data_IF_456866580489
#
_entry.id   IF_456866580489
#
_cell.length_a   1.000
_cell.length_b   1.000
_cell.length_c   1.000
_cell.angle_alpha   90.00
_cell.angle_beta   90.00
_cell.angle_gamma   90.00
#
_symmetry.space_group_name_H-M   'P 1'
#
loop_
_entity.id
_entity.type
_entity.pdbx_description
1 polymer ?
#
# COMPACT_ATOMS: atom_id res chain seq x y z
N UNK A 1 -26.33 -36.88 -34.37
CA UNK A 1 -25.04 -36.40 -33.71
C UNK A 1 -25.51 -35.33 -32.89
N UNK A 2 -25.38 -35.80 -31.60
CA UNK A 2 -26.41 -34.65 -30.15
C UNK A 2 -24.91 -33.74 -29.97
N UNK A 3 -25.37 -32.32 -30.05
CA UNK A 3 -23.79 -31.58 -29.66
C UNK A 3 -23.92 -31.83 -27.84
N UNK A 4 -22.61 -32.24 -27.45
CA UNK A 4 -22.42 -32.34 -26.04
C UNK A 4 -22.19 -30.99 -25.31
N UNK A 5 -23.70 -30.59 -24.52
CA UNK A 5 -23.14 -29.77 -23.53
C UNK A 5 -22.33 -29.68 -22.28
N UNK A 6 -21.34 -28.97 -23.15
CA UNK A 6 -20.49 -28.63 -22.22
C UNK A 6 -20.88 -27.85 -21.18
N UNK A 7 -21.09 -28.07 -19.87
CA UNK A 7 -21.41 -27.05 -18.76
C UNK A 7 -20.48 -25.55 -19.16
N UNK A 8 -21.36 -24.22 -19.33
CA UNK A 8 -20.30 -23.42 -19.31
C UNK A 8 -19.26 -22.85 -18.01
N UNK A 9 -17.63 -23.25 -18.19
CA UNK A 9 -17.02 -23.19 -17.71
C UNK A 9 -16.16 -21.54 -17.76
N UNK A 10 -16.25 -20.68 -16.51
CA UNK A 10 -16.24 -19.09 -16.46
C UNK A 10 -16.90 -18.89 -15.80
N UNK A 11 -16.30 -17.71 -14.96
CA UNK A 11 -17.15 -16.83 -14.62
C UNK A 11 -18.23 -15.77 -15.49
N UNK A 12 -19.95 -15.24 -15.05
CA UNK A 12 -20.43 -14.79 -16.19
C UNK A 12 -20.05 -13.63 -16.04
N UNK A 13 -19.86 -13.16 -17.31
CA UNK A 13 -19.29 -11.13 -17.65
C UNK A 13 -20.47 -10.95 -18.91
N UNK A 14 -20.89 -9.45 -18.60
CA UNK A 14 -21.15 -8.66 -20.06
C UNK A 14 -20.27 -7.88 -20.62
N UNK A 15 -20.07 -7.72 -21.51
CA UNK A 15 -19.14 -6.78 -22.51
C UNK A 15 -20.24 -5.53 -22.59
N UNK A 16 -19.23 -4.62 -22.80
CA UNK A 16 -19.74 -3.05 -22.12
C UNK A 16 -19.98 -2.51 -23.62
N UNK A 17 -18.95 -3.24 -24.61
CA UNK A 17 -18.67 -2.51 -26.06
C UNK A 17 -19.92 -3.30 -26.69
N UNK A 18 -19.89 -4.66 -27.45
CA UNK A 18 -21.08 -5.58 -27.88
C UNK A 18 -22.39 -5.73 -26.90
N UNK A 19 -22.50 -5.24 -26.11
CA UNK A 19 -23.57 -5.94 -24.82
C UNK A 19 -23.74 -7.63 -25.09
N UNK A 20 -22.90 -8.09 -25.57
CA UNK A 20 -23.14 -9.91 -25.19
C UNK A 20 -22.58 -10.30 -23.87
N UNK A 21 -23.59 -10.82 -23.32
CA UNK A 21 -23.30 -11.84 -22.44
C UNK A 21 -22.47 -13.49 -22.58
N UNK A 22 -21.13 -13.05 -21.52
CA UNK A 22 -20.11 -14.37 -21.94
C UNK A 22 -19.86 -15.23 -20.37
N UNK A 23 -19.36 -16.33 -20.41
CA UNK A 23 -18.87 -17.26 -19.66
C UNK A 23 -17.00 -17.03 -19.67
N UNK A 24 -16.58 -16.42 -18.72
CA UNK A 24 -14.97 -16.05 -19.05
C UNK A 24 -14.17 -16.63 -17.91
N UNK A 25 -13.22 -17.43 -18.22
CA UNK A 25 -12.20 -17.51 -17.13
C UNK A 25 -11.23 -16.36 -17.61
N UNK A 26 -10.95 -15.31 -16.05
CA UNK A 26 -10.20 -14.29 -16.45
C UNK A 26 -8.45 -14.98 -15.33
N UNK A 27 -8.26 -14.18 -16.06
CA UNK A 27 -6.18 -14.14 -15.87
C UNK A 27 -6.22 -14.12 -14.15
N UNK A 28 -5.85 -15.05 -13.53
CA UNK A 28 -6.02 -15.16 -11.89
C UNK A 28 -4.45 -14.20 -11.27
N UNK A 29 -3.72 -13.61 -12.82
CA UNK A 29 -2.70 -12.20 -12.81
C UNK A 29 -1.98 -12.51 -13.71
N UNK A 30 -1.75 -10.95 -13.88
CA UNK A 30 -1.62 -9.56 -13.67
C UNK A 30 -2.63 -9.19 -13.73
N UNK A 31 -3.73 -8.76 -14.58
CA UNK A 31 -4.46 -8.09 -15.03
C UNK A 31 -6.12 -8.39 -14.56
N UNK A 32 -6.12 -10.09 -14.65
CA UNK A 32 -7.66 -10.08 -14.14
C UNK A 32 -8.66 -9.77 -15.35
N UNK A 33 -8.00 -9.64 -16.30
CA UNK A 33 -8.98 -9.85 -17.71
C UNK A 33 -8.53 -10.79 -19.08
N UNK A 34 -10.03 -10.99 -19.45
CA UNK A 34 -10.01 -11.81 -21.10
C UNK A 34 -10.75 -11.01 -22.17
N UNK A 35 -10.14 -11.71 -23.32
CA UNK A 35 -11.11 -11.17 -24.17
C UNK A 35 -11.95 -11.66 -24.90
N UNK A 36 -13.40 -10.54 -24.94
CA UNK A 36 -14.59 -10.93 -25.14
C UNK A 36 -14.45 -11.99 -26.71
N UNK A 37 -15.10 -12.79 -26.42
CA UNK A 37 -15.16 -13.88 -27.93
C UNK A 37 -15.75 -13.24 -28.79
N UNK A 38 -16.91 -12.39 -28.78
CA UNK A 38 -17.57 -11.83 -29.52
C UNK A 38 -16.92 -10.40 -30.46
N UNK A 39 -16.18 -9.72 -29.73
CA UNK A 39 -15.71 -8.44 -30.23
C UNK A 39 -14.01 -8.26 -29.83
N UNK A 40 -13.71 -9.29 -29.17
CA UNK A 40 -11.97 -8.71 -28.87
C UNK A 40 -11.81 -7.84 -27.56
N UNK A 41 -13.00 -7.23 -27.35
CA UNK A 41 -12.54 -6.44 -25.80
C UNK A 41 -12.36 -6.91 -24.85
N UNK A 42 -11.52 -7.05 -24.15
CA UNK A 42 -10.64 -6.72 -22.85
C UNK A 42 -12.09 -6.45 -21.82
N UNK A 43 -12.73 -7.64 -21.31
CA UNK A 43 -13.16 -8.10 -20.07
C UNK A 43 -12.75 -8.14 -19.01
N UNK A 44 -13.45 -7.26 -17.31
CA UNK A 44 -12.60 -7.04 -16.35
C UNK A 44 -13.30 -8.11 -15.44
N UNK A 45 -12.76 -8.16 -14.12
CA UNK A 45 -14.01 -9.14 -13.59
C UNK A 45 -15.55 -8.46 -13.40
N UNK A 46 -16.70 -9.18 -13.40
CA UNK A 46 -17.75 -8.41 -13.38
C UNK A 46 -18.12 -8.44 -11.93
N UNK A 47 -17.86 -9.46 -11.04
CA UNK A 47 -18.16 -9.07 -9.52
C UNK A 47 -17.58 -7.42 -8.85
N UNK A 48 -18.39 -6.72 -8.35
CA UNK A 48 -18.46 -5.27 -8.09
C UNK A 48 -16.89 -4.36 -7.97
N UNK A 49 -16.99 -3.86 -9.36
CA UNK A 49 -16.08 -3.13 -9.89
C UNK A 49 -15.77 -1.48 -10.11
N UNK A 50 -17.25 -1.12 -9.99
CA UNK A 50 -17.80 -0.16 -10.19
C UNK A 50 -18.02 1.13 -9.34
N UNK A 51 -17.52 1.02 -8.13
CA UNK A 51 -18.10 1.39 -6.70
C UNK A 51 -16.66 1.33 -5.65
N UNK A 52 -16.50 0.07 -4.81
CA UNK A 52 -15.13 0.30 -4.40
C UNK A 52 -13.69 0.54 -5.06
N UNK A 53 -13.49 0.54 -5.86
CA UNK A 53 -12.18 0.64 -6.59
C UNK A 53 -12.21 2.50 -6.61
N UNK A 54 -13.26 2.74 -6.78
CA UNK A 54 -13.28 4.26 -6.89
C UNK A 54 -12.94 4.73 -5.44
N UNK A 55 -13.37 4.45 -4.62
CA UNK A 55 -13.68 4.81 -3.23
C UNK A 55 -12.35 4.38 -2.41
N UNK A 56 -11.87 3.01 -3.01
CA UNK A 56 -10.22 2.95 -2.39
C UNK A 56 -9.42 3.45 -3.04
N UNK A 57 -9.66 4.10 -4.42
CA UNK A 57 -8.16 4.61 -4.95
C UNK A 57 -8.67 6.12 -4.46
N UNK A 58 -9.83 6.93 -4.54
CA UNK A 58 -9.90 8.38 -3.96
C UNK A 58 -9.43 8.46 -2.24
N UNK A 59 -9.69 7.05 -1.47
CA UNK A 59 -8.98 7.45 -0.21
C UNK A 59 -7.21 6.95 -0.29
N UNK A 60 -6.90 6.64 -1.20
CA UNK A 60 -5.03 5.98 -1.30
C UNK A 60 -4.63 8.08 -2.49
N UNK A 61 -5.45 8.70 -2.97
CA UNK A 61 -5.35 9.68 -3.63
C UNK A 61 -5.35 10.79 -2.22
N UNK A 62 -6.31 11.14 -1.83
CA UNK A 62 -6.25 11.67 -0.50
C UNK A 62 -5.44 11.72 0.85
N UNK A 63 -5.09 10.37 1.20
CA UNK A 63 -3.86 10.04 1.72
C UNK A 63 -2.06 10.97 1.34
N UNK A 64 -2.44 10.70 -0.21
CA UNK A 64 -0.99 11.14 -0.65
C UNK A 64 -1.02 12.77 -0.57
N UNK A 65 -1.95 13.26 -1.05
CA UNK A 65 -2.20 14.63 -1.09
C UNK A 65 -1.88 15.28 -0.01
N UNK A 66 -2.80 14.77 1.31
CA UNK A 66 -1.87 14.87 2.70
C UNK A 66 -0.79 14.70 3.47
N UNK A 67 -0.39 13.69 3.13
CA UNK A 67 0.79 13.53 3.31
C UNK A 67 1.95 14.43 2.26
N UNK A 68 1.71 14.99 1.55
CA UNK A 68 2.43 15.81 0.77
C UNK A 68 2.28 17.03 1.49
N UNK A 69 1.52 17.78 2.02
CA UNK A 69 1.19 18.41 2.57
C UNK A 69 1.73 18.97 4.12
N UNK A 70 1.91 17.38 5.08
CA UNK A 70 2.69 17.31 6.02
C UNK A 70 3.77 16.90 5.84
N UNK A 71 4.95 15.94 4.72
CA UNK A 71 6.38 16.24 3.88
C UNK A 71 6.49 17.60 4.11
N UNK A 72 6.06 18.20 3.32
CA UNK A 72 6.37 19.72 3.03
C UNK A 72 6.15 20.62 3.87
N UNK A 73 5.48 20.73 4.89
CA UNK A 73 5.96 21.65 6.32
C UNK A 73 7.12 21.12 6.88
N UNK A 74 7.38 20.19 7.13
CA UNK A 74 8.83 19.15 7.83
C UNK A 74 9.90 19.51 7.26
N UNK A 75 9.79 19.71 5.91
CA UNK A 75 11.04 20.19 5.23
C UNK A 75 11.73 21.67 5.48
N UNK A 76 10.56 22.37 7.16
CA UNK A 76 10.86 23.60 7.25
C UNK A 76 11.65 23.42 8.70
N UNK A 77 12.20 22.08 9.12
CA UNK A 77 12.77 22.57 9.97
C UNK A 77 13.89 23.00 10.72
N UNK A 78 14.70 23.92 9.34
CA UNK A 78 15.71 24.39 9.43
C UNK A 78 17.11 23.96 9.58
N UNK A 79 16.74 22.44 9.82
CA UNK A 79 18.36 21.92 10.05
C UNK A 79 18.22 20.99 8.45
N UNK A 80 19.68 20.88 8.45
CA UNK A 80 21.03 20.78 7.33
C UNK A 80 20.74 19.10 6.32
N UNK A 81 20.95 18.78 5.71
CA UNK A 81 20.30 17.17 4.55
C UNK A 81 20.81 16.07 6.08
N UNK A 82 19.66 15.37 5.82
CA UNK A 82 20.15 14.26 6.75
C UNK A 82 21.02 13.26 6.04
N UNK A 83 22.20 13.32 6.65
CA UNK A 83 23.16 12.50 6.38
C UNK A 83 22.89 11.00 7.33
N UNK A 84 22.53 10.56 7.63
CA UNK A 84 21.57 8.75 8.19
C UNK A 84 20.38 8.89 9.11
N UNK A 85 19.90 8.13 9.17
CA UNK A 85 19.13 7.74 9.63
C UNK A 85 19.25 6.03 10.40
N UNK A 86 18.42 5.97 11.85
CA UNK A 86 18.33 5.20 12.74
C UNK A 86 17.02 4.63 13.04
N UNK A 87 16.70 3.27 13.46
CA UNK A 87 15.40 2.69 13.58
C UNK A 87 15.29 1.63 14.96
N UNK A 88 15.25 2.27 16.14
CA UNK A 88 15.13 1.39 17.15
C UNK A 88 13.74 1.05 17.54
N UNK A 89 13.93 -0.56 16.88
CA UNK A 89 12.80 -1.02 17.55
C UNK A 89 12.31 -1.06 18.72
N UNK A 90 12.85 -1.57 19.65
CA UNK A 90 12.98 -1.76 21.06
C UNK A 90 12.30 -0.22 21.75
N UNK A 91 13.24 0.61 21.63
CA UNK A 91 12.23 2.23 21.98
C UNK A 91 11.12 2.50 21.19
N UNK A 92 11.41 1.93 19.59
CA UNK A 92 10.31 2.24 19.10
C UNK A 92 9.94 4.02 18.32
N UNK A 93 11.78 4.27 18.20
CA UNK A 93 11.94 5.34 17.57
C UNK A 93 12.70 5.56 16.35
N UNK A 94 12.66 6.69 15.62
CA UNK A 94 13.44 6.61 14.54
C UNK A 94 14.12 7.55 14.49
N UNK A 95 15.44 7.91 14.57
CA UNK A 95 16.14 8.89 14.69
C UNK A 95 17.09 9.69 13.33
N UNK A 96 16.86 10.52 12.64
CA UNK A 96 17.37 11.37 11.66
C UNK A 96 18.57 11.77 12.25
N UNK A 97 19.88 11.75 11.44
CA UNK A 97 21.09 12.80 12.05
C UNK A 97 21.09 14.09 10.83
N UNK A 98 21.76 14.64 11.40
CA UNK A 98 22.04 15.98 10.37
C UNK A 98 23.39 16.51 10.41
N UNK A 99 24.06 16.61 8.80
CA UNK A 99 24.89 16.92 8.91
C UNK A 99 25.60 18.50 9.84
N UNK A 100 24.78 19.52 10.56
CA UNK A 100 25.22 20.36 11.29
C UNK A 100 25.34 20.01 12.79
N UNK A 101 25.33 18.85 13.04
CA UNK A 101 25.57 18.31 14.12
C UNK A 101 24.05 18.50 15.37
N UNK A 102 22.90 17.94 14.60
CA UNK A 102 21.63 17.76 14.93
C UNK A 102 21.29 16.63 14.82
N UNK A 103 20.38 15.99 16.08
CA UNK A 103 19.18 14.72 15.41
C UNK A 103 17.99 15.06 15.79
N UNK A 104 16.80 14.86 14.45
CA UNK A 104 15.76 14.66 15.47
C UNK A 104 15.00 13.01 15.08
N UNK A 105 13.80 13.18 16.49
CA UNK A 105 13.47 11.65 17.10
C UNK A 105 12.33 11.74 17.27
N UNK A 106 11.46 10.74 16.89
CA UNK A 106 10.60 10.90 16.53
C UNK A 106 9.61 9.58 16.91
N UNK A 107 8.60 8.92 17.15
CA UNK A 107 7.92 7.83 17.70
C UNK A 107 7.57 7.49 16.35
N UNK A 108 7.47 5.50 15.56
CA UNK A 108 7.81 5.34 14.75
C UNK A 108 6.80 3.95 14.74
N UNK A 109 5.87 4.18 13.53
CA UNK A 109 5.57 2.74 13.22
C UNK A 109 5.77 1.98 11.88
N UNK A 110 5.82 1.21 11.52
CA UNK A 110 6.34 0.42 10.38
C UNK A 110 4.90 0.04 9.76
N UNK A 111 4.85 0.12 8.70
CA UNK A 111 3.41 -0.12 7.70
C UNK A 111 4.20 -1.35 7.02
N UNK A 112 4.93 -1.53 6.46
CA UNK A 112 5.72 -2.77 5.51
C UNK A 112 7.12 -2.15 4.58
N UNK A 113 6.82 -3.25 3.74
CA UNK A 113 8.71 -3.15 2.96
C UNK A 113 7.92 -3.60 1.32
N UNK A 114 8.79 -2.72 0.66
CA UNK A 114 8.72 -3.37 -0.82
C UNK A 114 9.67 -3.72 -0.95
N UNK A 115 9.87 -5.09 -1.46
CA UNK A 115 11.07 -5.96 -2.15
C UNK A 115 11.18 -5.57 -3.61
N UNK A 116 12.24 -4.82 -4.12
CA UNK A 116 12.46 -4.46 -5.41
C UNK A 116 12.36 -5.14 -5.94
N UNK A 117 13.18 -6.15 -5.71
CA UNK A 117 13.23 -7.56 -7.33
C UNK A 117 12.08 -8.24 -7.28
N UNK A 118 11.20 -8.43 -6.68
CA UNK A 118 10.19 -9.19 -6.81
C UNK A 118 8.89 -8.17 -7.12
N UNK A 119 8.97 -7.34 -7.20
CA UNK A 119 8.10 -6.03 -7.07
C UNK A 119 6.45 -6.57 -6.17
N UNK A 120 7.06 -6.87 -4.97
CA UNK A 120 6.47 -7.24 -4.17
C UNK A 120 6.05 -6.80 -2.78
N UNK A 121 4.75 -6.10 -2.41
CA UNK A 121 4.60 -5.75 -0.52
C UNK A 121 4.14 -6.74 0.51
N UNK A 122 5.10 -6.65 1.34
CA UNK A 122 4.79 -7.03 2.87
C UNK A 122 4.35 -6.14 3.87
N UNK A 123 2.83 -6.30 4.10
CA UNK A 123 2.70 -5.97 5.49
C UNK A 123 3.62 -6.26 7.03
N UNK A 124 3.54 -5.19 7.85
CA UNK A 124 4.49 -5.22 9.07
C UNK A 124 3.78 -5.89 9.73
N UNK A 125 2.19 -6.30 9.55
CA UNK A 125 1.84 -7.48 10.75
C UNK A 125 1.91 -8.61 9.67
N UNK A 126 2.17 -8.88 9.01
CA UNK A 126 2.59 -9.82 8.32
C UNK A 126 4.01 -10.54 8.83
N UNK A 127 4.95 -9.41 9.12
CA UNK A 127 6.74 -9.47 8.98
C UNK A 127 6.79 -9.94 10.89
N UNK A 128 6.94 -11.57 10.93
CA UNK A 128 7.75 -11.89 12.70
C UNK A 128 8.87 -10.96 12.61
N UNK A 129 9.88 -10.61 11.92
CA UNK A 129 11.08 -9.44 12.45
C UNK A 129 10.72 -8.73 12.67
N UNK A 130 9.64 -7.80 12.94
CA UNK A 130 9.03 -6.40 13.49
C UNK A 130 8.89 -7.00 14.41
N UNK A 131 8.93 -5.85 15.92
CA UNK A 131 8.33 -6.36 17.10
C UNK A 131 7.24 -5.33 16.70
N UNK A 132 6.42 -5.96 17.74
CA UNK A 132 4.69 -5.99 17.69
C UNK A 132 4.14 -4.62 18.13
N UNK A 133 4.87 -3.93 18.96
CA UNK A 133 4.83 -2.86 19.54
C UNK A 133 4.94 -1.43 18.00
N UNK A 134 5.67 -2.02 17.02
CA UNK A 134 5.80 -1.20 15.60
C UNK A 134 4.71 -1.15 14.93
N UNK A 135 3.89 -2.67 14.81
CA UNK A 135 2.89 -3.04 13.65
C UNK A 135 1.32 -2.21 14.34
N UNK A 136 1.22 -1.94 15.35
CA UNK A 136 0.07 -1.23 15.63
C UNK A 136 -0.54 -0.59 14.13
N UNK A 137 -0.37 0.48 13.52
CA UNK A 137 -1.06 0.97 12.25
C UNK A 137 -1.31 0.16 11.65
N UNK A 138 -0.13 -0.57 11.08
CA UNK A 138 -0.22 -1.40 10.06
C UNK A 138 -1.67 -2.73 10.36
N UNK A 139 -1.88 -2.98 11.54
CA UNK A 139 -3.26 -3.93 12.38
C UNK A 139 -4.41 -3.21 12.45
N UNK A 140 -4.18 -1.78 12.51
CA UNK A 140 -5.75 -0.76 12.36
C UNK A 140 -5.87 -0.87 11.26
N UNK A 141 -5.30 -0.69 9.82
CA UNK A 141 -5.10 -0.73 8.49
C UNK A 141 -5.80 -2.00 8.05
N UNK A 142 -5.47 -3.09 8.81
CA UNK A 142 -5.72 -4.46 8.15
C UNK A 142 -6.78 -4.95 9.04
N UNK A 143 -7.19 -4.09 10.19
CA UNK A 143 -8.65 -4.51 10.78
C UNK A 143 -10.04 -3.89 10.21
N UNK A 144 -9.65 -2.01 9.09
CA UNK A 144 -10.27 -1.70 8.12
C UNK A 144 -10.91 -2.22 7.15
N UNK A 145 -9.08 -3.02 6.39
CA UNK A 145 -9.54 -3.86 5.79
C UNK A 145 -10.84 -4.75 5.96
N UNK A 146 -10.55 -5.91 7.04
CA UNK A 146 -11.65 -6.85 7.24
C UNK A 146 -12.58 -6.26 7.60
N UNK A 147 -13.16 -5.23 8.15
CA UNK A 147 -14.43 -4.52 7.96
C UNK A 147 -15.36 -4.04 6.97
N UNK A 148 -14.43 -3.46 5.89
CA UNK A 148 -14.54 -2.97 4.88
C UNK A 148 -14.27 -3.85 3.55
N UNK A 149 -13.89 -4.88 3.78
CA UNK A 149 -13.75 -6.25 2.65
C UNK A 149 -12.96 -5.61 1.40
N UNK A 150 -11.58 -5.33 2.13
CA UNK A 150 -10.64 -4.45 1.43
C UNK A 150 -9.33 -5.13 0.86
N UNK A 151 -9.09 -6.40 0.15
CA UNK A 151 -8.09 -7.65 -0.02
C UNK A 151 -6.68 -7.10 0.01
N UNK A 152 -6.46 -5.71 -0.59
CA UNK A 152 -5.28 -5.31 -0.69
C UNK A 152 -4.72 -4.99 1.14
N UNK A 153 -5.72 -4.37 2.25
CA UNK A 153 -5.36 -4.82 3.63
C UNK A 153 -4.87 -5.65 4.29
N UNK A 154 -5.37 -7.17 3.98
CA UNK A 154 -5.96 -7.92 4.68
C UNK A 154 -5.00 -9.11 4.22
N UNK A 155 -4.29 -8.96 2.61
CA UNK A 155 -3.35 -9.68 2.28
C UNK A 155 -2.01 -9.65 2.73
N UNK A 156 -1.29 -10.74 3.30
CA UNK A 156 0.11 -10.36 4.06
C UNK A 156 0.65 -9.79 2.66
N UNK A 157 0.53 -10.80 1.92
CA UNK A 157 1.74 -9.96 0.40
C UNK A 157 1.26 -9.71 -0.73
N UNK A 158 1.57 -8.99 -1.90
CA UNK A 158 0.93 -8.74 -2.86
C UNK A 158 1.62 -8.14 -3.85
N UNK A 159 1.41 -8.32 -5.25
CA UNK A 159 2.65 -7.28 -6.36
C UNK A 159 2.19 -5.97 -6.05
N UNK A 160 3.33 -5.40 -6.14
CA UNK A 160 2.94 -3.62 -5.96
C UNK A 160 4.09 -2.97 -6.40
N UNK A 161 3.82 -1.45 -6.33
CA UNK A 161 5.00 -0.71 -7.10
C UNK A 161 5.74 0.21 -6.15
N UNK A 162 6.86 1.07 -6.27
CA UNK A 162 6.64 1.89 -5.49
C UNK A 162 5.59 3.38 -4.90
N UNK A 163 5.18 3.69 -5.96
CA UNK A 163 3.83 4.74 -5.92
C UNK A 163 2.24 4.04 -4.98
N UNK A 164 2.24 2.68 -5.18
CA UNK A 164 1.44 1.65 -4.05
C UNK A 164 1.51 1.92 -3.21
N UNK A 165 3.30 1.58 -2.45
CA UNK A 165 3.44 1.75 -1.20
C UNK A 165 3.75 2.56 -0.73
N UNK A 166 4.08 3.70 -0.73
CA UNK A 166 3.33 5.13 -0.43
C UNK A 166 2.64 5.18 -0.45
N UNK A 167 1.03 5.24 -1.23
CA UNK A 167 -0.03 5.12 -1.15
C UNK A 167 -0.15 4.66 0.00
N UNK A 168 0.06 3.09 0.24
CA UNK A 168 -0.33 2.60 1.51
C UNK A 168 0.38 3.37 3.18
N UNK A 169 1.15 3.78 3.26
CA UNK A 169 1.95 4.42 4.30
C UNK A 169 1.30 5.82 4.63
N UNK A 170 1.17 6.79 3.25
CA UNK A 170 0.06 7.89 3.58
C UNK A 170 -1.53 7.18 3.83
N UNK A 171 -2.28 6.59 3.70
CA UNK A 171 -3.10 5.42 3.98
C UNK A 171 -2.97 5.82 5.41
N UNK A 172 -2.02 4.91 5.84
CA UNK A 172 -2.12 4.88 7.32
C UNK A 172 -1.21 5.89 8.16
N UNK A 173 -0.78 7.11 7.34
CA UNK A 173 -0.22 8.34 7.97
C UNK A 173 -1.49 9.24 8.59
N UNK A 174 -2.76 9.02 7.47
CA UNK A 174 -4.09 9.58 7.58
C UNK A 174 -5.05 8.67 8.35
N UNK A 175 -5.17 7.71 8.14
CA UNK A 175 -6.10 6.69 9.35
C UNK A 175 -5.63 6.49 10.48
N UNK A 176 -4.36 6.69 10.99
CA UNK A 176 -3.63 6.84 12.40
C UNK A 176 -3.29 8.22 12.84
N UNK A 177 -3.53 9.58 12.26
CA UNK A 177 -3.39 10.71 12.80
C UNK A 177 -1.56 10.98 12.51
N UNK A 178 -0.59 10.22 12.01
CA UNK A 178 0.53 10.45 12.15
C UNK A 178 1.06 11.69 11.66
N UNK A 179 2.30 11.92 11.86
CA UNK A 179 2.68 13.51 11.57
C UNK A 179 3.35 13.49 10.00
N UNK A 180 3.70 12.56 9.81
CA UNK A 180 4.32 12.24 8.51
C UNK A 180 5.03 10.40 8.03
N UNK A 181 5.30 10.92 7.18
CA UNK A 181 5.63 9.27 6.56
C UNK A 181 7.26 9.34 6.33
N UNK A 182 8.16 8.14 5.99
CA UNK A 182 9.31 8.24 5.86
C UNK A 182 9.90 6.58 5.06
N UNK A 183 10.46 6.73 3.95
CA UNK A 183 10.92 5.76 3.23
C UNK A 183 12.17 5.44 3.43
N UNK A 184 12.74 3.99 3.95
CA UNK A 184 14.22 3.78 4.38
C UNK A 184 14.69 2.66 3.04
N UNK A 185 16.09 2.87 2.79
CA UNK A 185 16.65 2.44 1.60
C UNK A 185 16.67 1.13 2.70
N UNK A 186 16.94 -0.02 2.04
CA UNK A 186 16.94 -1.47 2.57
C UNK A 186 17.85 -2.70 1.42
N UNK A 187 18.75 -3.02 1.99
CA UNK A 187 19.53 -4.26 0.83
C UNK A 187 18.43 -4.60 -0.06
N UNK A 188 17.50 -4.88 -0.20
CA UNK A 188 16.46 -5.83 -0.25
C UNK A 188 14.93 -5.20 -1.08
N UNK A 189 15.18 -3.94 -1.18
CA UNK A 189 14.29 -2.44 -1.55
C UNK A 189 14.20 -1.94 -0.39
N UNK A 190 12.91 -1.72 0.18
CA UNK A 190 12.39 -0.33 0.80
C UNK A 190 11.45 -0.52 2.11
N UNK A 191 11.72 0.22 3.30
CA UNK A 191 10.70 0.25 4.45
C UNK A 191 10.18 1.16 4.42
N UNK A 192 8.75 1.31 4.37
CA UNK A 192 7.87 2.41 4.82
C UNK A 192 7.11 2.57 5.87
N UNK A 193 7.16 3.61 6.75
CA UNK A 193 6.98 3.79 8.08
C UNK A 193 6.36 4.73 8.29
N UNK A 194 5.15 5.41 8.99
CA UNK A 194 4.96 6.55 9.78
C UNK A 194 5.81 6.66 10.68
N UNK A 195 6.06 8.35 11.30
CA UNK A 195 6.50 9.30 12.35
C UNK A 195 5.62 9.66 12.94
N UNK A 196 5.67 10.20 14.06
CA UNK A 196 4.41 11.19 15.23
C UNK A 196 5.56 12.18 15.19
N UNK A 197 5.38 13.09 16.17
CA UNK A 197 5.97 14.25 16.49
C UNK A 197 7.50 14.32 17.03
N UNK A 198 8.09 15.39 16.10
CA UNK A 198 9.18 15.45 15.98
C UNK A 198 10.26 16.28 16.99
N UNK A 199 11.06 15.73 17.75
CA UNK A 199 12.23 16.37 18.73
C UNK A 199 13.38 16.34 18.16
N UNK A 200 13.85 18.29 17.89
CA UNK A 200 15.34 17.96 17.62
C UNK A 200 16.17 18.55 18.64
N UNK A 201 17.39 17.63 18.75
CA UNK A 201 18.04 17.51 19.56
C UNK A 201 19.61 18.07 19.06
N UNK A 202 20.37 18.75 19.92
CA UNK A 202 22.33 18.73 19.29
C UNK A 202 22.44 17.30 20.01
N UNK A 203 23.55 17.29 19.22
CA UNK A 203 24.49 15.83 19.34
C UNK A 203 25.44 15.91 20.15
#
# INVERSE_FOLDING_TARGET
MIPSSRTPKGTPNRCPLCGNEVQIDLSTFPTDDAPCPHCGHLLWSANTVEDHRSEFQKLLAQGLEELIVKNTAQQQWGLGAISSWDLDQESGKIVFYFADGFKAVAPVQIIGSLNSDKQSWLWAWANPSILDPLKQQAEDLKSYGELHKIPRLTAPVWSGTNELAWAMAALAAKHCGATGAYRAETDKGHLYMTFGEVEVVAL
#
